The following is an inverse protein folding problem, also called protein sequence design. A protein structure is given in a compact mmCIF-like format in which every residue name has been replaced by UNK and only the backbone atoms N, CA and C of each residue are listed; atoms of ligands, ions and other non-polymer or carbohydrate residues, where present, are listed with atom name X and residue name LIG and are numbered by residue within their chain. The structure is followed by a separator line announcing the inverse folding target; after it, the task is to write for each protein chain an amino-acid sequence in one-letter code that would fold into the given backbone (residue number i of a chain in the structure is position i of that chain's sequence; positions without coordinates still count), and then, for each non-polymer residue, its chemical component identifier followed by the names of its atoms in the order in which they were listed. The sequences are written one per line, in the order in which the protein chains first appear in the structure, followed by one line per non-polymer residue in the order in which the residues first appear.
data_IF_745380981707
#
_entry.id   IF_745380981707
#
_cell.length_a   1.000
_cell.length_b   1.000
_cell.length_c   1.000
_cell.angle_alpha   90.00
_cell.angle_beta   90.00
_cell.angle_gamma   90.00
#
_symmetry.space_group_name_H-M   'P 1'
#
loop_
_entity.id
_entity.type
_entity.pdbx_description
1 polymer ?
#
# COMPACT_ATOMS: atom_id res chain seq x y z
N UNK A 1 16.80 -49.34 -5.49
CA UNK A 1 17.18 -47.80 -6.03
C UNK A 1 15.84 -47.15 -5.54
N UNK A 2 16.47 -45.72 -4.54
CA UNK A 2 14.71 -45.01 -4.22
C UNK A 2 14.97 -43.93 -4.85
N UNK A 3 14.03 -43.99 -5.74
CA UNK A 3 13.64 -42.52 -6.47
C UNK A 3 13.47 -41.52 -6.25
N UNK A 4 14.21 -41.32 -6.76
CA UNK A 4 14.84 -39.54 -6.28
C UNK A 4 13.65 -38.66 -6.14
N UNK A 5 12.71 -39.14 -6.84
CA UNK A 5 10.99 -38.34 -6.63
C UNK A 5 11.01 -37.61 -4.78
N UNK A 6 11.22 -38.84 -3.96
CA UNK A 6 10.44 -38.96 -2.66
C UNK A 6 11.59 -37.77 -2.19
N UNK A 7 12.56 -36.86 -2.17
CA UNK A 7 13.42 -36.05 -1.37
C UNK A 7 11.91 -34.69 -1.09
N UNK A 8 12.14 -34.79 0.27
CA UNK A 8 11.11 -33.21 0.32
C UNK A 8 11.64 -32.20 0.20
N UNK A 9 11.07 -31.56 -1.02
CA UNK A 9 11.73 -29.99 -1.51
C UNK A 9 12.18 -29.59 -0.59
N UNK A 10 13.56 -29.49 -0.17
CA UNK A 10 14.55 -28.72 0.81
C UNK A 10 13.72 -26.84 0.73
N UNK A 11 13.10 -27.15 1.64
CA UNK A 11 12.07 -25.35 1.79
C UNK A 11 13.42 -24.68 2.01
N UNK A 12 13.71 -23.92 1.37
CA UNK A 12 14.77 -22.66 1.37
C UNK A 12 14.52 -21.50 2.65
N UNK A 13 15.31 -21.70 3.66
CA UNK A 13 14.70 -20.71 4.82
C UNK A 13 14.55 -19.47 4.25
N UNK A 14 13.39 -18.57 4.97
CA UNK A 14 12.25 -17.82 4.73
C UNK A 14 13.36 -16.46 5.56
N UNK A 15 14.34 -16.51 6.44
CA UNK A 15 14.75 -15.60 7.86
C UNK A 15 16.32 -16.74 7.56
N UNK A 16 17.27 -15.43 7.04
CA UNK A 16 18.68 -15.80 6.60
C UNK A 16 19.54 -15.48 7.80
N UNK A 17 20.61 -16.25 7.95
CA UNK A 17 21.59 -15.74 8.95
C UNK A 17 21.24 -16.46 10.47
N UNK A 18 20.40 -17.16 10.81
CA UNK A 18 19.88 -17.77 11.89
C UNK A 18 19.79 -16.43 13.06
N UNK A 19 18.97 -15.41 13.01
CA UNK A 19 19.31 -14.39 13.94
C UNK A 19 18.30 -14.62 15.23
N UNK A 20 18.67 -14.35 16.24
CA UNK A 20 17.68 -14.21 17.68
C UNK A 20 16.65 -13.19 17.52
N UNK A 21 15.77 -13.99 18.27
CA UNK A 21 14.44 -12.47 18.67
C UNK A 21 14.80 -11.31 19.24
N UNK A 22 15.64 -11.34 20.12
CA UNK A 22 16.47 -10.11 20.39
C UNK A 22 17.23 -9.25 19.52
N UNK A 23 17.45 -9.30 18.84
CA UNK A 23 18.22 -8.75 17.40
C UNK A 23 16.94 -8.63 16.22
N UNK A 24 15.70 -9.52 16.23
CA UNK A 24 15.03 -8.68 15.68
C UNK A 24 14.06 -7.53 15.91
N UNK A 25 13.93 -7.57 17.57
CA UNK A 25 13.02 -6.67 17.74
C UNK A 25 13.38 -4.98 18.49
N UNK A 26 15.39 -5.12 18.46
CA UNK A 26 16.11 -3.95 18.21
C UNK A 26 15.75 -3.66 16.75
N UNK A 27 16.19 -4.18 15.68
CA UNK A 27 16.58 -3.83 14.06
C UNK A 27 14.82 -3.33 14.22
N UNK A 28 13.86 -3.89 14.53
CA UNK A 28 12.54 -3.40 13.86
C UNK A 28 12.02 -2.31 15.24
N UNK A 29 12.53 -1.92 16.12
CA UNK A 29 12.23 -0.88 16.99
C UNK A 29 13.17 -0.12 16.36
N UNK A 30 14.63 0.14 16.05
CA UNK A 30 15.43 1.02 15.98
C UNK A 30 14.95 2.07 14.95
N UNK A 31 13.99 1.48 13.58
CA UNK A 31 13.17 2.63 12.53
C UNK A 31 12.56 3.47 13.01
N UNK A 32 12.01 3.35 14.54
CA UNK A 32 10.81 4.18 15.08
C UNK A 32 11.71 4.50 15.75
N UNK A 33 12.76 4.20 17.25
CA UNK A 33 13.59 5.23 17.71
C UNK A 33 14.85 6.04 17.28
N UNK A 34 15.14 5.63 15.84
CA UNK A 34 16.17 6.31 15.67
C UNK A 34 15.60 8.00 14.74
N UNK A 35 16.36 8.65 14.89
CA UNK A 35 15.71 9.89 13.93
C UNK A 35 15.75 10.07 12.89
N UNK A 36 15.06 10.13 11.94
CA UNK A 36 14.34 9.91 10.41
C UNK A 36 15.94 10.55 9.57
N UNK A 37 16.43 9.61 8.99
CA UNK A 37 17.21 10.38 7.88
C UNK A 37 16.84 11.07 7.24
N UNK A 38 18.12 11.83 6.60
CA UNK A 38 17.34 13.69 5.73
C UNK A 38 17.07 13.23 4.54
N UNK A 39 17.12 11.83 3.79
CA UNK A 39 16.58 11.83 2.47
C UNK A 39 15.01 11.29 2.52
N UNK A 40 14.93 10.91 4.34
CA UNK A 40 12.96 11.01 4.78
C UNK A 40 12.48 12.13 4.22
N UNK A 41 12.91 13.19 4.91
CA UNK A 41 12.83 14.43 5.07
C UNK A 41 12.17 15.04 3.44
N UNK A 42 13.23 14.59 2.54
CA UNK A 42 13.41 15.39 0.84
C UNK A 42 11.97 14.63 0.34
N UNK A 43 11.67 13.22 0.86
CA UNK A 43 10.89 12.56 -0.14
C UNK A 43 9.68 12.70 0.76
N UNK A 44 9.30 12.94 2.16
CA UNK A 44 8.29 13.70 2.75
C UNK A 44 7.92 15.08 2.11
N UNK A 45 8.54 15.73 2.01
CA UNK A 45 8.71 17.18 1.75
C UNK A 45 7.91 17.48 0.20
N UNK A 46 8.53 16.76 -0.63
CA UNK A 46 7.48 16.29 -1.56
C UNK A 46 6.59 15.84 -2.04
N UNK A 47 6.45 14.53 -1.23
CA UNK A 47 5.25 13.85 -1.52
C UNK A 47 3.83 14.75 -0.69
N UNK A 48 4.23 15.18 0.87
CA UNK A 48 3.04 16.38 0.99
C UNK A 48 2.96 17.56 0.60
N UNK A 49 4.36 17.99 -0.01
CA UNK A 49 3.63 19.36 -1.24
C UNK A 49 2.56 18.75 -2.21
N UNK A 50 3.00 17.86 -3.03
CA UNK A 50 2.20 16.84 -3.81
C UNK A 50 0.61 16.95 -3.26
N UNK A 51 0.57 16.21 -2.26
CA UNK A 51 -0.82 15.84 -1.05
C UNK A 51 -1.61 17.23 -0.98
N UNK A 52 -0.67 18.35 -0.47
CA UNK A 52 -1.19 19.87 -0.41
C UNK A 52 -1.95 20.21 -1.28
N UNK A 53 -0.89 20.50 -2.69
CA UNK A 53 -1.46 20.65 -3.66
C UNK A 53 -2.87 20.17 -4.42
N UNK A 54 -2.97 18.61 -4.53
CA UNK A 54 -3.97 17.79 -4.60
C UNK A 54 -5.38 18.31 -3.53
N UNK A 55 -5.51 18.72 -2.14
CA UNK A 55 -6.26 19.14 -1.50
C UNK A 55 -6.48 20.64 -1.69
N UNK A 56 -5.85 21.45 -2.21
CA UNK A 56 -6.10 22.92 -2.92
C UNK A 56 -7.25 22.55 -4.10
N UNK A 57 -6.66 21.79 -5.22
CA UNK A 57 -7.92 21.14 -6.09
C UNK A 57 -8.77 20.83 -5.72
N UNK A 58 -8.72 20.26 -4.71
CA UNK A 58 -10.51 19.52 -4.64
C UNK A 58 -11.10 20.29 -4.15
N UNK A 59 -10.62 21.31 -2.98
CA UNK A 59 -11.36 22.82 -2.32
C UNK A 59 -11.71 23.59 -3.50
N UNK A 60 -11.04 23.92 -4.37
CA UNK A 60 -11.19 24.65 -5.79
C UNK A 60 -12.33 24.01 -6.55
N UNK A 61 -12.46 22.81 -6.45
CA UNK A 61 -13.68 21.98 -7.46
C UNK A 61 -14.79 21.79 -6.57
N UNK A 62 -14.48 21.70 -5.58
CA UNK A 62 -16.09 21.78 -4.43
C UNK A 62 -16.57 23.34 -4.57
N UNK A 63 -15.64 24.28 -4.22
CA UNK A 63 -16.22 25.76 -4.42
C UNK A 63 -16.79 26.29 -6.24
N UNK A 64 -16.33 25.42 -7.20
CA UNK A 64 -16.56 26.17 -8.61
C UNK A 64 -17.60 24.82 -8.94
N UNK A 65 -17.67 23.96 -9.35
CA UNK A 65 -18.65 22.51 -9.08
C UNK A 65 -17.88 21.86 -10.04
N UNK A 66 -18.20 20.56 -10.16
CA UNK A 66 -18.08 19.34 -11.17
C UNK A 66 -17.74 19.79 -12.18
N UNK A 67 -18.31 20.88 -13.27
CA UNK A 67 -17.75 20.97 -14.44
C UNK A 67 -16.38 21.34 -14.48
N UNK A 68 -15.55 21.52 -13.72
CA UNK A 68 -14.30 22.04 -13.83
C UNK A 68 -12.93 20.65 -14.11
N UNK A 69 -13.84 19.38 -14.14
CA UNK A 69 -13.40 18.31 -14.43
C UNK A 69 -12.81 18.24 -15.58
N UNK A 70 -13.79 19.21 -16.76
CA UNK A 70 -13.89 18.50 -18.16
C UNK A 70 -14.71 17.56 -18.59
N UNK A 71 -15.16 16.60 -17.85
CA UNK A 71 -16.36 15.53 -18.00
C UNK A 71 -17.42 16.47 -19.24
N UNK A 72 -17.33 16.02 -20.29
CA UNK A 72 -18.85 16.32 -21.33
C UNK A 72 -19.94 14.91 -21.85
N UNK A 73 -21.05 15.42 -22.11
CA UNK A 73 -22.01 14.65 -22.19
C UNK A 73 -21.60 14.11 -23.33
N UNK A 74 -21.71 12.53 -23.79
CA UNK A 74 -22.33 11.47 -22.89
C UNK A 74 -21.42 11.01 -22.02
N UNK A 75 -20.30 11.17 -21.70
CA UNK A 75 -19.08 11.13 -20.65
C UNK A 75 -19.32 11.26 -19.58
N UNK A 76 -20.45 11.35 -18.93
CA UNK A 76 -20.05 11.80 -17.57
C UNK A 76 -19.04 11.49 -16.50
N UNK A 77 -18.79 10.18 -16.61
CA UNK A 77 -17.64 9.37 -15.85
C UNK A 77 -16.08 9.19 -16.58
N UNK A 78 -15.26 9.65 -16.16
CA UNK A 78 -13.73 9.94 -16.63
C UNK A 78 -12.44 9.43 -15.75
N UNK A 79 -12.00 10.97 -15.44
CA UNK A 79 -10.98 10.39 -14.62
C UNK A 79 -11.28 10.11 -12.95
N UNK A 80 -12.05 10.83 -12.74
CA UNK A 80 -13.15 10.61 -11.36
C UNK A 80 -12.67 9.61 -10.86
N UNK A 81 -14.08 8.17 -11.80
CA UNK A 81 -13.77 6.95 -11.38
C UNK A 81 -12.73 5.95 -11.80
N UNK A 82 -11.74 6.23 -12.82
CA UNK A 82 -11.10 5.70 -13.19
C UNK A 82 -10.28 5.96 -12.11
N UNK A 83 -9.41 6.88 -11.83
CA UNK A 83 -8.77 6.80 -10.25
C UNK A 83 -9.34 6.29 -9.15
N UNK A 84 -11.03 6.35 -8.67
CA UNK A 84 -11.62 5.78 -7.77
C UNK A 84 -11.05 4.13 -7.82
N UNK A 85 -11.52 3.42 -9.05
CA UNK A 85 -11.48 1.89 -9.16
C UNK A 85 -9.77 1.59 -8.96
N UNK A 86 -8.68 2.51 -9.47
CA UNK A 86 -7.89 2.29 -9.84
C UNK A 86 -7.17 2.21 -7.93
N UNK A 87 -7.70 2.75 -7.29
CA UNK A 87 -7.12 2.83 -5.73
C UNK A 87 -7.82 1.69 -5.05
N UNK A 88 -9.06 1.65 -5.10
CA UNK A 88 -9.45 0.40 -4.66
C UNK A 88 -9.04 -1.32 -5.13
N UNK A 89 -8.50 -0.76 -6.61
CA UNK A 89 -7.62 -2.23 -6.59
C UNK A 89 -6.01 -2.03 -6.31
N UNK A 90 -5.42 -1.34 -5.84
CA UNK A 90 -4.34 -1.42 -5.40
C UNK A 90 -4.79 -1.74 -3.63
N UNK A 91 -6.24 -1.01 -3.11
CA UNK A 91 -6.51 -1.90 -1.66
C UNK A 91 -6.54 -3.49 -1.86
N UNK A 92 -7.33 -4.32 -2.96
CA UNK A 92 -7.15 -5.51 -3.09
C UNK A 92 -6.00 -6.20 -3.01
N UNK A 93 -4.92 -5.88 -3.51
CA UNK A 93 -3.18 -6.62 -3.54
C UNK A 93 -3.37 -6.91 -2.00
N UNK A 94 -3.37 -5.78 -0.92
CA UNK A 94 -2.71 -5.99 0.27
C UNK A 94 -3.63 -6.60 1.37
N UNK A 95 -5.55 -6.73 0.95
CA UNK A 95 -6.11 -7.73 1.55
C UNK A 95 -5.83 -9.17 1.24
N UNK A 96 -5.64 -9.12 0.10
CA UNK A 96 -5.26 -10.74 -0.47
C UNK A 96 -3.50 -10.73 0.11
N UNK A 97 -2.83 -10.45 0.79
CA UNK A 97 -1.58 -10.62 0.98
C UNK A 97 -2.13 -11.15 2.50
N UNK A 98 -2.67 -9.84 3.31
CA UNK A 98 -3.24 -10.20 4.78
C UNK A 98 -3.75 -11.47 5.12
N UNK A 99 -4.92 -11.87 4.34
CA UNK A 99 -6.00 -12.78 4.87
C UNK A 99 -6.23 -13.93 3.91
N UNK A 100 -5.76 -13.84 2.61
CA UNK A 100 -5.76 -14.95 1.82
C UNK A 100 -4.84 -15.44 1.65
N UNK A 101 -3.17 -15.25 1.88
CA UNK A 101 -1.81 -15.68 2.44
C UNK A 101 -1.67 -16.26 3.63
N UNK A 102 -2.79 -16.10 4.77
CA UNK A 102 -3.27 -16.46 5.52
C UNK A 102 -3.92 -18.06 5.43
N UNK A 103 -5.14 -17.89 4.74
CA UNK A 103 -5.36 -18.69 4.59
C UNK A 103 -4.74 -20.38 3.92
N UNK A 104 -3.93 -19.95 3.19
CA UNK A 104 -3.29 -20.52 2.47
C UNK A 104 -2.01 -21.00 3.04
N UNK A 105 -2.07 -20.81 4.24
CA UNK A 105 -1.02 -21.44 5.38
C UNK A 105 0.64 -20.75 4.74
N UNK A 106 0.48 -19.96 4.18
CA UNK A 106 2.02 -19.17 3.38
C UNK A 106 2.64 -18.36 4.84
N UNK A 107 3.87 -19.11 5.30
CA UNK A 107 4.91 -18.57 6.08
C UNK A 107 5.83 -16.85 5.05
N UNK A 108 5.83 -16.73 4.37
CA UNK A 108 6.24 -15.75 3.97
C UNK A 108 5.48 -14.45 4.03
N UNK A 109 4.50 -14.17 4.16
CA UNK A 109 3.71 -13.03 4.55
C UNK A 109 4.22 -12.37 5.70
N UNK A 110 4.66 -13.35 6.46
CA UNK A 110 4.55 -12.88 8.28
C UNK A 110 5.92 -11.34 7.75
N UNK A 111 6.36 -11.08 7.07
CA UNK A 111 7.59 -10.67 6.66
C UNK A 111 6.94 -9.13 5.96
N UNK A 112 5.99 -9.06 5.38
CA UNK A 112 4.95 -7.98 4.31
C UNK A 112 3.91 -7.68 4.77
N UNK A 113 3.03 -8.80 5.69
CA UNK A 113 1.42 -8.25 6.04
C UNK A 113 1.42 -6.96 6.75
N UNK A 114 2.05 -6.48 7.93
CA UNK A 114 2.46 -5.21 8.25
C UNK A 114 2.04 -3.65 6.95
N UNK A 115 3.22 -3.99 6.51
CA UNK A 115 2.98 -3.08 5.20
C UNK A 115 1.50 -3.46 4.68
N UNK A 116 1.41 -4.55 3.83
CA UNK A 116 0.50 -4.79 3.33
C UNK A 116 -1.12 -4.37 3.68
N UNK A 117 -1.09 -4.08 4.93
CA UNK A 117 -2.52 -3.80 5.75
C UNK A 117 -2.34 -2.36 5.65
N UNK A 118 -0.87 -1.84 6.02
CA UNK A 118 -0.91 0.11 5.76
C UNK A 118 -1.49 0.76 4.31
N UNK A 119 -0.71 -0.11 3.32
CA UNK A 119 -1.01 0.11 1.62
C UNK A 119 -2.77 -0.17 1.87
N UNK A 120 -3.20 -0.72 2.14
CA UNK A 120 -4.90 -0.90 1.84
C UNK A 120 -5.62 0.02 2.54
N UNK A 121 -4.78 0.35 3.74
CA UNK A 121 -5.41 1.80 4.63
C UNK A 121 -5.86 2.81 4.04
N UNK A 122 -4.23 2.85 3.33
CA UNK A 122 -3.80 4.32 2.55
C UNK A 122 -4.27 4.38 1.07
N UNK A 123 -4.58 3.51 0.46
CA UNK A 123 -5.70 2.97 -0.51
C UNK A 123 -6.99 3.20 -0.42
N UNK A 124 -7.60 2.73 0.55
CA UNK A 124 -8.71 3.26 0.69
C UNK A 124 -9.13 4.57 1.15
N UNK A 125 -8.13 5.24 1.63
CA UNK A 125 -9.05 6.62 1.91
C UNK A 125 -8.62 7.69 0.94
N UNK A 126 -7.62 7.09 -0.02
CA UNK A 126 -7.47 7.84 -1.78
C UNK A 126 -8.77 7.54 -2.47
N UNK A 127 -9.13 6.35 -2.20
CA UNK A 127 -10.08 5.95 -2.91
C UNK A 127 -11.32 6.66 -3.02
N UNK A 128 -11.63 6.73 -1.17
CA UNK A 128 -13.04 7.30 -0.11
C UNK A 128 -13.15 8.56 -1.03
N UNK A 129 -12.29 9.28 -1.57
CA UNK A 129 -12.08 10.84 -1.78
C UNK A 129 -13.19 10.83 -3.12
N UNK A 130 -13.01 10.05 -3.71
CA UNK A 130 -13.43 10.45 -5.33
C UNK A 130 -15.06 10.23 -5.33
N UNK A 131 -15.74 9.13 -4.51
CA UNK A 131 -17.37 9.20 -4.94
C UNK A 131 -17.59 10.96 -3.73
N UNK A 132 -17.15 11.30 -3.05
CA UNK A 132 -17.10 12.42 -2.67
C UNK A 132 -17.05 13.72 -3.38
N UNK A 133 -16.44 13.81 -4.06
CA UNK A 133 -16.22 14.73 -5.04
C UNK A 133 -16.38 14.62 -6.48
N UNK A 134 -16.69 13.76 -7.16
CA UNK A 134 -17.19 13.60 -8.81
C UNK A 134 -18.68 14.17 -8.85
#
# INVERSE_FOLDING_TARGET
MIKEDERPLARVPLVLNKRNFSWLTERISGVVEQPAPRWWWVAFTITASAATFGLFCLGYQISTGVGTWGNNIPVGWAWDITNFVFWIGIGHAGTLISAILFLLHQKWRTSINRSAEAMTLFAVICAAIFPGVH
#
